data_IF_036670574947
#
_entry.id   IF_036670574947
#
_cell.length_a   1.000
_cell.length_b   1.000
_cell.length_c   1.000
_cell.angle_alpha   90.00
_cell.angle_beta   90.00
_cell.angle_gamma   90.00
#
_symmetry.space_group_name_H-M   'P 1'
#
loop_
_entity.id
_entity.type
_entity.pdbx_description
1 polymer ?
#
# COMPACT_ATOMS: atom_id res chain seq x y z
N UNK A 1 -37.66 12.20 -2.51
CA UNK A 1 -36.72 10.82 -2.63
C UNK A 1 -36.88 10.14 -3.73
N UNK A 2 -36.12 10.27 -4.06
CA UNK A 2 -35.72 9.67 -6.07
C UNK A 2 -35.52 8.29 -5.70
N UNK A 3 -36.81 7.28 -6.31
CA UNK A 3 -36.46 6.19 -6.77
C UNK A 3 -35.78 6.12 -8.04
N UNK A 4 -34.11 6.31 -8.11
CA UNK A 4 -33.84 5.78 -9.16
C UNK A 4 -33.72 4.18 -9.83
N UNK A 5 -34.67 3.94 -10.78
CA UNK A 5 -35.12 2.42 -11.52
C UNK A 5 -33.55 1.94 -11.87
N UNK A 6 -32.88 0.63 -11.02
CA UNK A 6 -31.60 0.18 -12.43
C UNK A 6 -32.46 -0.94 -13.25
N UNK A 7 -31.33 -1.76 -14.06
CA UNK A 7 -31.64 -2.59 -15.15
C UNK A 7 -30.80 -3.41 -14.27
N UNK A 8 -31.09 -4.70 -13.90
CA UNK A 8 -30.44 -5.61 -13.34
C UNK A 8 -30.32 -7.19 -13.93
N UNK A 9 -29.57 -7.96 -14.50
CA UNK A 9 -29.67 -9.07 -14.75
C UNK A 9 -29.11 -9.94 -13.18
N UNK A 10 -30.61 -11.24 -13.77
CA UNK A 10 -30.58 -12.24 -13.01
C UNK A 10 -30.25 -13.30 -12.85
N UNK A 11 -29.30 -14.15 -12.02
CA UNK A 11 -29.13 -15.20 -12.54
C UNK A 11 -28.69 -16.25 -11.39
N UNK A 12 -28.94 -17.61 -11.48
CA UNK A 12 -29.08 -18.49 -10.32
C UNK A 12 -27.71 -19.01 -9.88
N UNK A 13 -27.34 -18.86 -8.58
CA UNK A 13 -26.07 -19.18 -7.90
C UNK A 13 -26.15 -19.88 -6.67
N UNK A 14 -25.66 -21.06 -6.83
CA UNK A 14 -25.70 -22.20 -6.03
C UNK A 14 -27.30 -22.52 -5.60
N UNK A 15 -27.79 -22.06 -4.17
CA UNK A 15 -29.59 -22.35 -3.99
C UNK A 15 -29.81 -21.20 -3.75
N UNK A 16 -29.70 -20.04 -4.54
CA UNK A 16 -29.95 -18.40 -4.94
C UNK A 16 -30.01 -18.12 -6.29
N UNK A 17 -29.97 -16.80 -6.16
CA UNK A 17 -29.97 -15.51 -7.27
C UNK A 17 -29.17 -14.68 -6.61
N UNK A 18 -28.32 -14.15 -7.82
CA UNK A 18 -27.01 -13.13 -7.47
C UNK A 18 -27.98 -12.28 -8.39
N UNK A 19 -28.22 -10.67 -8.68
CA UNK A 19 -28.64 -9.74 -9.44
C UNK A 19 -27.66 -8.92 -9.62
N UNK A 20 -27.31 -8.75 -10.29
CA UNK A 20 -25.91 -7.74 -11.22
C UNK A 20 -26.52 -6.37 -12.13
N UNK A 21 -26.62 -5.29 -11.08
CA UNK A 21 -26.59 -4.08 -11.80
C UNK A 21 -26.07 -3.89 -13.27
N UNK A 22 -26.92 -3.49 -14.39
CA UNK A 22 -25.98 -3.36 -15.63
C UNK A 22 -26.39 -1.81 -15.86
N UNK A 23 -24.84 -1.23 -16.83
CA UNK A 23 -25.21 -0.17 -16.79
C UNK A 23 -25.45 0.28 -18.29
N UNK A 24 -25.88 1.72 -18.32
CA UNK A 24 -26.31 1.98 -19.38
C UNK A 24 -24.75 2.32 -20.19
N UNK A 25 -25.19 2.70 -21.86
CA UNK A 25 -24.07 2.78 -22.68
C UNK A 25 -23.60 4.36 -22.51
N UNK A 26 -23.81 5.42 -21.91
CA UNK A 26 -23.60 6.86 -20.94
C UNK A 26 -22.63 6.66 -20.03
N UNK A 27 -23.30 5.32 -19.13
CA UNK A 27 -22.40 5.35 -17.85
C UNK A 27 -20.80 4.46 -18.28
N UNK A 28 -20.73 3.89 -19.51
CA UNK A 28 -19.93 2.95 -19.69
C UNK A 28 -18.74 3.80 -20.37
N UNK A 29 -17.35 4.21 -20.26
CA UNK A 29 -16.83 4.86 -21.20
C UNK A 29 -15.89 4.04 -22.14
N UNK A 30 -16.02 4.38 -23.71
CA UNK A 30 -15.38 3.51 -24.69
C UNK A 30 -13.57 3.14 -24.56
N UNK A 31 -13.55 2.12 -24.46
CA UNK A 31 -11.83 1.13 -23.93
C UNK A 31 -10.83 2.61 -25.08
N UNK A 32 -11.67 2.73 -26.63
CA UNK A 32 -10.73 3.10 -27.84
C UNK A 32 -10.71 4.80 -26.62
N UNK A 33 -11.30 5.43 -26.25
CA UNK A 33 -11.73 6.30 -25.80
C UNK A 33 -10.58 6.53 -24.47
N UNK A 34 -10.73 5.71 -23.31
CA UNK A 34 -9.80 5.94 -22.39
C UNK A 34 -8.37 5.24 -23.07
N UNK A 35 -8.54 5.04 -24.00
CA UNK A 35 -6.43 4.42 -24.45
C UNK A 35 -5.88 4.98 -25.33
N UNK A 36 -6.93 6.15 -25.66
CA UNK A 36 -6.50 7.25 -26.99
C UNK A 36 -5.12 7.54 -27.04
N UNK A 37 -4.30 7.90 -25.74
CA UNK A 37 -3.32 8.30 -25.19
C UNK A 37 -2.20 7.08 -24.77
N UNK A 38 -2.78 6.00 -24.67
CA UNK A 38 -1.70 5.14 -23.84
C UNK A 38 -0.99 4.74 -25.15
N UNK A 39 0.34 4.42 -25.07
CA UNK A 39 1.49 4.21 -26.04
C UNK A 39 1.23 2.59 -26.22
N UNK A 40 1.44 2.49 -27.58
CA UNK A 40 1.82 1.00 -27.71
C UNK A 40 3.05 0.39 -27.73
N UNK A 41 3.27 -0.17 -26.53
CA UNK A 41 4.31 -0.71 -25.53
C UNK A 41 4.48 -2.28 -26.24
N UNK A 42 6.03 -2.46 -26.55
CA UNK A 42 6.13 -3.74 -26.34
C UNK A 42 6.99 -4.23 -25.17
N UNK A 43 6.01 -5.17 -24.81
CA UNK A 43 6.75 -5.51 -23.58
C UNK A 43 7.82 -7.09 -23.33
N UNK A 44 8.81 -6.73 -22.91
CA UNK A 44 10.16 -7.33 -23.12
C UNK A 44 10.16 -8.64 -22.20
N UNK A 45 10.23 -9.75 -22.90
CA UNK A 45 10.68 -11.44 -22.19
C UNK A 45 10.67 -11.21 -20.60
N UNK A 46 11.80 -10.64 -20.14
CA UNK A 46 12.09 -10.17 -19.06
C UNK A 46 11.29 -9.71 -17.80
N UNK A 47 10.34 -9.18 -18.53
CA UNK A 47 8.89 -8.54 -17.41
C UNK A 47 8.06 -9.46 -17.67
N UNK A 48 7.76 -10.35 -18.40
CA UNK A 48 6.87 -10.97 -18.36
C UNK A 48 7.43 -12.48 -17.51
N UNK A 49 8.65 -13.08 -17.47
CA UNK A 49 8.92 -13.93 -16.45
C UNK A 49 8.87 -13.50 -15.35
N UNK A 50 9.54 -12.37 -15.12
CA UNK A 50 9.46 -11.12 -13.57
C UNK A 50 8.19 -11.14 -12.73
N UNK A 51 6.92 -11.29 -13.59
CA UNK A 51 5.72 -10.83 -13.78
C UNK A 51 4.92 -12.32 -13.24
N UNK A 52 5.38 -13.40 -14.14
CA UNK A 52 4.92 -14.79 -13.77
C UNK A 52 5.58 -15.44 -12.44
N UNK A 53 6.80 -14.84 -12.45
CA UNK A 53 7.22 -15.36 -10.65
C UNK A 53 6.67 -14.46 -9.58
N UNK A 54 6.42 -13.29 -9.98
CA UNK A 54 5.68 -12.43 -8.69
C UNK A 54 4.09 -13.37 -8.12
N UNK A 55 3.47 -13.39 -9.57
CA UNK A 55 2.63 -13.75 -9.14
C UNK A 55 2.18 -15.50 -8.92
N UNK A 56 3.34 -16.33 -9.30
CA UNK A 56 3.78 -17.51 -8.84
C UNK A 56 3.66 -17.65 -7.27
N UNK A 57 5.10 -17.21 -6.72
CA UNK A 57 5.25 -16.77 -5.28
C UNK A 57 3.84 -15.93 -4.90
N UNK A 58 3.43 -15.27 -5.20
CA UNK A 58 2.06 -14.55 -4.17
C UNK A 58 0.97 -15.25 -4.42
N UNK A 59 0.76 -15.90 -5.17
CA UNK A 59 -1.15 -16.63 -5.25
C UNK A 59 -1.69 -17.26 -4.08
N UNK A 60 -2.24 -17.00 -3.63
CA UNK A 60 -2.80 -17.53 -2.45
C UNK A 60 -4.54 -17.74 -2.59
N UNK A 61 -5.12 -18.12 -1.61
CA UNK A 61 -6.24 -18.72 -1.79
C UNK A 61 -6.91 -16.61 -1.32
N UNK A 62 -7.99 -16.20 -1.83
CA UNK A 62 -8.59 -15.03 -1.31
C UNK A 62 -9.42 -15.52 -0.47
N UNK A 63 -9.64 -14.69 0.84
CA UNK A 63 -10.50 -15.00 1.78
C UNK A 63 -11.42 -13.44 2.13
N UNK A 64 -12.15 -12.85 1.59
CA UNK A 64 -13.18 -11.72 2.02
C UNK A 64 -12.89 -11.23 3.31
N UNK A 65 -12.82 -12.11 4.64
CA UNK A 65 -13.52 -11.91 6.06
C UNK A 65 -12.43 -11.30 6.50
N UNK A 66 -10.95 -11.58 6.12
CA UNK A 66 -9.50 -11.26 6.27
C UNK A 66 -9.49 -9.55 5.61
N UNK A 67 -10.24 -8.83 4.91
CA UNK A 67 -9.89 -7.32 4.63
C UNK A 67 -10.41 -6.89 5.85
N UNK A 68 -9.69 -5.80 6.48
CA UNK A 68 -10.24 -5.28 7.25
C UNK A 68 -10.35 -3.89 6.28
N UNK A 69 -11.72 -3.14 6.93
CA UNK A 69 -12.22 -1.93 6.53
C UNK A 69 -11.55 -1.11 7.47
N UNK A 70 -9.70 -0.22 6.78
CA UNK A 70 -9.37 0.69 7.14
C UNK A 70 -10.23 2.01 7.25
N UNK A 71 -11.30 2.35 6.56
CA UNK A 71 -11.87 3.83 6.81
C UNK A 71 -12.41 3.70 8.14
N UNK A 72 -13.71 2.41 7.95
CA UNK A 72 -14.44 2.33 9.48
C UNK A 72 -13.87 2.45 10.68
N UNK A 73 -12.35 1.51 10.42
CA UNK A 73 -11.32 1.48 11.81
C UNK A 73 -10.78 2.85 11.85
N UNK A 74 -10.32 3.25 11.03
CA UNK A 74 -9.44 4.86 11.05
C UNK A 74 -10.89 6.07 11.56
N UNK A 75 -12.43 6.06 11.39
CA UNK A 75 -13.37 6.53 12.00
C UNK A 75 -13.80 6.63 13.09
N UNK A 76 -13.69 5.30 13.42
CA UNK A 76 -13.91 4.86 14.84
C UNK A 76 -13.50 5.00 15.96
N UNK A 77 -11.88 5.16 15.11
CA UNK A 77 -10.30 5.91 16.33
C UNK A 77 -10.79 7.35 16.58
N UNK A 78 -11.09 8.01 15.09
CA UNK A 78 -11.21 9.64 15.36
C UNK A 78 -12.37 10.05 16.11
N UNK A 79 -13.39 9.09 15.80
CA UNK A 79 -14.75 9.62 17.08
C UNK A 79 -14.39 9.25 18.60
N UNK A 80 -13.79 7.68 18.56
CA UNK A 80 -12.81 8.01 20.41
C UNK A 80 -12.38 9.39 20.60
N UNK A 81 -11.01 9.77 19.77
CA UNK A 81 -10.25 10.51 20.08
C UNK A 81 -11.03 12.11 20.34
N UNK A 82 -11.70 12.30 19.70
CA UNK A 82 -12.65 13.69 19.79
C UNK A 82 -13.65 13.22 21.23
N UNK A 83 -14.28 12.57 21.49
CA UNK A 83 -15.11 12.02 22.87
C UNK A 83 -14.08 12.37 23.69
N UNK A 84 -12.77 11.81 24.01
CA UNK A 84 -11.62 12.07 25.22
C UNK A 84 -10.76 13.40 24.84
N UNK A 85 -11.27 14.27 23.85
CA UNK A 85 -10.70 15.71 23.70
C UNK A 85 -8.85 15.38 23.38
N UNK A 86 -8.66 14.18 22.92
CA UNK A 86 -6.87 14.45 22.13
C UNK A 86 -6.61 14.73 21.15
N UNK A 87 -6.08 15.26 20.91
CA UNK A 87 -5.60 16.39 19.59
C UNK A 87 -5.20 15.09 18.43
N UNK A 88 -5.61 14.87 17.72
CA UNK A 88 -5.54 14.13 16.43
C UNK A 88 -4.71 14.86 15.34
N UNK A 89 -3.57 14.17 15.54
CA UNK A 89 -2.25 14.58 14.19
C UNK A 89 -2.26 14.00 12.95
N UNK A 90 -2.28 14.38 11.93
CA UNK A 90 -2.35 14.11 10.54
C UNK A 90 -1.55 13.19 10.40
N UNK A 91 -1.78 11.57 9.37
CA UNK A 91 -0.90 11.40 9.02
C UNK A 91 0.27 11.65 8.48
N UNK A 92 1.65 11.67 8.70
CA UNK A 92 2.84 11.89 7.75
C UNK A 92 2.60 11.30 5.83
N UNK A 93 2.71 12.17 5.40
CA UNK A 93 3.01 11.69 4.13
C UNK A 93 4.02 10.98 3.63
N UNK A 94 3.58 9.63 3.05
CA UNK A 94 4.41 8.61 2.08
C UNK A 94 5.59 9.41 1.49
N UNK A 95 6.97 8.91 1.92
CA UNK A 95 7.95 9.43 1.33
C UNK A 95 8.08 9.03 -0.09
N UNK A 96 8.18 9.79 -0.98
CA UNK A 96 8.02 9.77 -2.82
C UNK A 96 9.80 9.01 -3.04
N UNK A 97 9.66 7.61 -3.23
CA UNK A 97 11.00 6.91 -3.55
C UNK A 97 11.11 7.72 -5.50
N UNK A 98 12.37 8.16 -5.77
CA UNK A 98 12.06 8.26 -7.68
C UNK A 98 12.90 7.10 -8.04
N UNK A 99 11.77 6.35 -8.45
CA UNK A 99 12.01 5.62 -9.24
C UNK A 99 12.78 5.55 -10.68
N UNK A 100 14.77 5.36 -10.55
CA UNK A 100 15.09 5.86 -11.60
C UNK A 100 15.39 4.43 -12.70
N UNK A 101 15.38 2.99 -12.26
CA UNK A 101 15.36 1.94 -13.10
C UNK A 101 14.15 1.54 -12.65
N UNK A 102 12.98 0.89 -13.18
CA UNK A 102 11.57 0.52 -12.79
C UNK A 102 12.03 -1.05 -12.59
N UNK A 103 13.20 -2.13 -13.23
CA UNK A 103 13.51 -3.18 -13.99
C UNK A 103 14.23 -3.67 -12.31
N UNK A 104 14.82 -2.65 -11.74
CA UNK A 104 16.04 -3.02 -10.13
C UNK A 104 14.83 -2.68 -9.39
N UNK A 105 13.79 -1.30 -9.34
CA UNK A 105 13.05 -1.40 -8.22
C UNK A 105 11.96 -2.63 -8.32
N UNK A 106 11.54 -3.50 -9.01
CA UNK A 106 10.63 -4.07 -9.49
C UNK A 106 11.67 -5.71 -8.56
N UNK A 107 12.37 -5.98 -9.01
CA UNK A 107 13.69 -6.86 -8.57
C UNK A 107 13.10 -6.75 -6.83
N UNK A 108 14.12 -5.41 -6.52
CA UNK A 108 14.27 -5.10 -5.14
C UNK A 108 12.64 -5.13 -4.12
N UNK A 109 11.67 -4.32 -4.67
CA UNK A 109 10.28 -4.88 -4.18
C UNK A 109 9.71 -6.11 -3.90
N UNK A 110 10.51 -7.25 -4.61
CA UNK A 110 9.40 -8.25 -5.20
C UNK A 110 10.64 -9.33 -3.84
N UNK A 111 12.04 -8.94 -4.05
CA UNK A 111 12.89 -8.94 -2.84
C UNK A 111 12.36 -9.22 -1.02
N UNK A 112 12.51 -7.54 -0.95
CA UNK A 112 12.14 -7.22 0.36
C UNK A 112 10.63 -7.90 0.72
N UNK A 113 9.92 -8.51 0.00
CA UNK A 113 8.28 -9.37 0.07
C UNK A 113 9.48 -10.16 0.91
N UNK A 114 10.01 -11.06 0.94
CA UNK A 114 10.88 -12.66 1.01
C UNK A 114 10.99 -12.31 2.56
N UNK A 115 11.46 -10.98 2.80
CA UNK A 115 12.02 -10.50 4.04
C UNK A 115 11.32 -10.35 5.29
N UNK A 116 9.50 -10.20 5.38
CA UNK A 116 9.07 -9.62 6.19
C UNK A 116 8.51 -11.07 7.49
N UNK A 117 9.27 -12.13 7.34
CA UNK A 117 8.96 -12.89 8.28
C UNK A 117 9.83 -13.18 9.17
N UNK A 118 11.07 -12.00 9.18
CA UNK A 118 12.02 -12.55 10.26
C UNK A 118 13.23 -11.40 10.24
N UNK A 119 12.38 -10.52 10.41
CA UNK A 119 12.87 -8.60 11.16
C UNK A 119 12.99 -9.06 12.66
N UNK A 120 13.76 -10.27 13.30
CA UNK A 120 14.24 -9.72 14.47
C UNK A 120 14.66 -8.48 14.93
N UNK A 121 13.85 -7.67 15.96
CA UNK A 121 14.39 -6.84 16.48
C UNK A 121 16.09 -7.05 17.04
N UNK A 122 16.40 -6.12 16.14
CA UNK A 122 17.78 -6.08 16.55
C UNK A 122 18.03 -4.56 17.62
N UNK A 123 18.20 -4.74 19.01
CA UNK A 123 18.53 -3.92 19.89
C UNK A 123 19.64 -2.91 19.47
N UNK A 124 19.68 -1.80 18.99
CA UNK A 124 20.66 -0.94 18.97
C UNK A 124 21.07 -0.44 21.01
N UNK A 125 21.96 -1.49 20.78
CA UNK A 125 22.77 -1.40 22.06
C UNK A 125 23.73 -0.08 21.88
N UNK A 126 23.47 0.87 22.99
CA UNK A 126 24.13 2.05 23.09
C UNK A 126 25.42 1.84 23.73
N UNK A 127 26.75 2.04 22.88
CA UNK A 127 27.75 1.91 23.01
C UNK A 127 28.20 3.63 23.44
N UNK A 128 28.54 3.57 24.99
CA UNK A 128 29.05 4.80 25.03
C UNK A 128 30.32 4.43 25.19
N UNK A 129 31.64 4.93 24.73
CA UNK A 129 33.03 4.65 25.20
C UNK A 129 33.09 6.25 26.50
N UNK A 130 32.90 5.91 27.89
CA UNK A 130 33.36 6.77 28.57
C UNK A 130 35.37 6.62 28.27
N UNK A 131 36.15 7.37 27.90
CA UNK A 131 37.11 7.41 28.72
C UNK A 131 37.96 8.43 29.24
N UNK A 132 37.90 8.54 30.15
CA UNK A 132 38.63 9.26 31.18
C UNK A 132 40.44 10.01 30.93
N UNK A 133 40.24 11.32 31.37
CA UNK A 133 41.57 12.50 31.55
C UNK A 133 42.62 12.17 30.93
N UNK A 134 43.06 13.52 31.28
CA UNK A 134 44.23 13.67 31.41
C UNK A 134 43.77 15.43 31.57
N UNK A 135 44.00 15.83 32.32
CA UNK A 135 44.43 17.83 32.56
C UNK A 135 46.11 18.11 32.49
N UNK A 136 46.15 19.11 31.91
CA UNK A 136 47.33 20.04 32.67
C UNK A 136 46.77 21.77 32.29
N UNK A 137 47.30 22.26 33.08
CA UNK A 137 46.79 23.92 33.46
C UNK A 137 47.55 25.23 32.71
N UNK A 138 46.98 26.21 32.71
CA UNK A 138 47.29 27.42 33.01
C UNK A 138 47.90 28.10 31.50
N UNK A 139 47.56 29.39 30.97
CA UNK A 139 47.72 30.75 31.46
C UNK A 139 46.47 31.02 31.26
N UNK A 140 46.09 32.33 32.26
CA UNK A 140 45.38 34.12 32.11
C UNK A 140 46.87 35.25 31.56
N UNK A 141 46.82 35.60 30.63
CA UNK A 141 46.64 37.71 30.94
C UNK A 141 46.50 38.27 29.10
N UNK A 142 45.85 38.70 29.35
CA UNK A 142 45.26 39.78 28.71
C UNK A 142 44.12 40.38 28.15
#
# INVERSE_FOLDING_TARGET
MFRRVRTVLIRPFDKGLVASTLNFDYEVRSAKDAFKDAPDIKIKDEFLDLANHIISSKKGKFDPSTFDDRYEAALAELVKAKIEGRKIKPKPEPETTKVIDLMEALRASARLSKTDGKAKAAKSKAQSPARKRKATPRKKAG
#
